data_IF_964812239637
#
_entry.id   IF_964812239637
#
_cell.length_a   1.000
_cell.length_b   1.000
_cell.length_c   1.000
_cell.angle_alpha   90.00
_cell.angle_beta   90.00
_cell.angle_gamma   90.00
#
_symmetry.space_group_name_H-M   'P 1'
#
loop_
_entity.id
_entity.type
_entity.pdbx_description
1 polymer ?
#
# COMPACT_ATOMS: atom_id res chain seq x y z
N UNK A 1 -4.69 71.45 -30.60
CA UNK A 1 -4.53 71.05 -29.48
C UNK A 1 -4.74 69.23 -29.43
N UNK A 2 -4.06 68.53 -29.35
CA UNK A 2 -3.92 67.07 -29.41
C UNK A 2 -4.47 66.52 -27.91
N UNK A 3 -5.40 65.44 -28.18
CA UNK A 3 -5.83 64.93 -27.15
C UNK A 3 -5.38 62.81 -27.79
N UNK A 4 -4.92 63.06 -26.01
CA UNK A 4 -4.13 61.35 -25.95
C UNK A 4 -5.38 60.48 -25.65
N UNK A 5 -5.40 59.63 -25.62
CA UNK A 5 -6.53 58.66 -25.58
C UNK A 5 -5.70 57.74 -24.78
N UNK A 6 -5.72 57.24 -23.87
CA UNK A 6 -5.29 56.10 -23.19
C UNK A 6 -6.01 55.04 -22.97
N UNK A 7 -5.78 53.86 -23.41
CA UNK A 7 -6.68 52.41 -23.58
C UNK A 7 -5.76 52.02 -22.03
N UNK A 8 -6.98 51.65 -21.37
CA UNK A 8 -7.38 50.29 -20.30
C UNK A 8 -7.09 49.37 -20.84
N UNK A 9 -5.66 48.56 -20.46
CA UNK A 9 -6.19 46.87 -20.51
C UNK A 9 -5.78 46.57 -18.85
N UNK A 10 -7.19 45.75 -19.27
CA UNK A 10 -7.58 44.90 -18.43
C UNK A 10 -6.74 43.81 -18.24
N UNK A 11 -6.23 43.64 -17.20
CA UNK A 11 -5.14 42.03 -17.10
C UNK A 11 -6.18 41.49 -16.08
N UNK A 12 -6.37 40.15 -17.12
CA UNK A 12 -7.11 38.85 -16.49
C UNK A 12 -6.83 37.80 -15.88
N UNK A 13 -6.88 38.13 -14.50
CA UNK A 13 -5.97 37.06 -13.51
C UNK A 13 -6.89 35.41 -13.62
N UNK A 14 -5.98 34.61 -14.85
CA UNK A 14 -6.90 33.08 -14.73
C UNK A 14 -6.41 33.06 -12.96
N UNK A 15 -8.19 32.11 -12.84
CA UNK A 15 -7.85 31.54 -11.80
C UNK A 15 -6.53 30.69 -11.38
N UNK A 16 -6.29 31.24 -10.14
CA UNK A 16 -5.58 29.65 -9.60
C UNK A 16 -5.96 28.72 -9.50
N UNK A 17 -5.61 27.27 -9.93
CA UNK A 17 -6.19 25.88 -9.73
C UNK A 17 -5.66 25.87 -8.24
N UNK A 18 -6.82 25.32 -7.80
CA UNK A 18 -6.60 24.85 -6.52
C UNK A 18 -5.75 24.12 -6.26
N UNK A 19 -4.29 23.26 -5.47
CA UNK A 19 -3.98 22.23 -5.64
C UNK A 19 -4.32 21.01 -5.92
N UNK A 20 -4.50 20.24 -6.34
CA UNK A 20 -4.87 18.97 -6.65
C UNK A 20 -4.82 17.96 -5.40
N UNK A 21 -5.87 17.96 -4.69
CA UNK A 21 -6.06 16.88 -3.53
C UNK A 21 -5.37 15.62 -4.08
N UNK A 22 -4.43 15.50 -3.51
CA UNK A 22 -3.56 13.85 -3.80
C UNK A 22 -4.58 12.72 -3.35
N UNK A 23 -5.28 11.44 -4.36
CA UNK A 23 -5.68 10.39 -4.20
C UNK A 23 -5.48 9.46 -3.08
N UNK A 24 -4.26 9.80 -2.61
CA UNK A 24 -3.60 8.64 -1.51
C UNK A 24 -4.22 9.22 -0.03
N UNK A 25 -4.91 8.36 0.16
CA UNK A 25 -4.86 8.35 1.67
C UNK A 25 -3.54 7.74 2.60
N UNK A 26 -3.41 8.98 3.44
CA UNK A 26 -2.30 8.99 3.97
C UNK A 26 -2.14 8.08 5.24
N UNK A 27 -1.25 7.72 5.75
CA UNK A 27 -1.09 7.60 6.94
C UNK A 27 -0.05 7.09 8.14
N UNK A 28 -0.61 8.23 9.18
CA UNK A 28 0.33 8.88 9.70
C UNK A 28 0.78 7.51 10.73
N UNK A 29 3.06 7.66 10.54
CA UNK A 29 3.25 7.02 11.55
C UNK A 29 2.70 7.30 13.66
N UNK A 30 2.31 6.09 14.04
CA UNK A 30 2.13 5.99 15.08
C UNK A 30 3.50 5.45 15.93
N UNK A 31 3.44 5.87 17.16
CA UNK A 31 4.12 5.30 18.31
C UNK A 31 3.39 4.44 19.04
N UNK A 32 3.48 2.89 19.09
CA UNK A 32 2.46 2.32 19.89
C UNK A 32 3.23 1.91 21.02
N UNK A 33 2.81 1.59 22.07
CA UNK A 33 2.99 1.30 23.55
C UNK A 33 4.10 -0.18 23.97
N UNK A 34 4.42 -0.83 22.94
CA UNK A 34 5.58 -1.88 22.90
C UNK A 34 6.83 -1.90 22.19
N UNK A 35 6.47 -0.30 21.61
CA UNK A 35 7.52 0.33 20.45
C UNK A 35 8.75 0.42 21.62
N UNK A 36 9.97 0.86 21.43
CA UNK A 36 11.10 0.42 21.90
C UNK A 36 11.65 2.07 21.63
N UNK A 37 12.75 3.01 22.45
CA UNK A 37 12.70 4.46 22.20
C UNK A 37 13.33 4.74 20.68
N UNK A 38 14.07 3.38 19.95
CA UNK A 38 14.40 3.54 19.08
C UNK A 38 13.83 2.75 17.32
N UNK A 39 12.73 2.75 17.69
CA UNK A 39 11.82 2.54 16.82
C UNK A 39 11.54 3.97 15.55
N UNK A 40 12.08 3.55 14.48
CA UNK A 40 11.81 4.24 13.63
C UNK A 40 10.49 3.76 12.84
N UNK A 41 9.80 4.70 11.88
CA UNK A 41 8.36 4.16 11.43
C UNK A 41 8.53 5.21 9.85
N UNK A 42 8.19 4.76 8.74
CA UNK A 42 8.04 5.35 7.53
C UNK A 42 6.86 5.56 7.48
N UNK A 43 6.24 6.61 6.97
CA UNK A 43 5.51 7.16 6.51
C UNK A 43 5.13 6.44 4.91
N UNK A 44 3.80 6.19 5.17
CA UNK A 44 3.08 5.19 4.05
C UNK A 44 1.56 6.05 3.44
N UNK A 45 1.56 6.25 2.36
CA UNK A 45 0.39 6.25 1.74
C UNK A 45 -0.07 5.39 0.62
N UNK A 46 -1.74 5.15 0.25
CA UNK A 46 -1.75 4.26 -0.60
C UNK A 46 -3.24 4.94 -1.58
N UNK A 47 -3.65 4.21 -2.29
CA UNK A 47 -4.61 4.32 -3.29
C UNK A 47 -5.40 2.92 -3.03
N UNK A 48 -6.74 3.12 -2.89
CA UNK A 48 -7.63 2.06 -2.33
C UNK A 48 -7.17 0.69 -3.62
N UNK A 49 -7.21 -0.29 -3.12
CA UNK A 49 -7.00 -1.46 -3.79
C UNK A 49 -8.17 -1.48 -5.35
N UNK A 50 -7.63 -1.53 -6.53
CA UNK A 50 -7.86 -1.76 -7.80
C UNK A 50 -7.80 -2.66 -8.46
N UNK A 51 -9.27 -2.99 -9.21
CA UNK A 51 -9.03 -4.13 -10.14
C UNK A 51 -9.14 -4.04 -11.93
N UNK A 52 -8.29 -4.83 -12.05
CA UNK A 52 -7.98 -4.66 -13.44
C UNK A 52 -7.02 -6.28 -14.49
N UNK A 53 -8.05 -6.00 -15.19
CA UNK A 53 -7.82 -7.75 -16.39
C UNK A 53 -6.49 -7.37 -17.17
N UNK A 54 -5.50 -8.14 -16.99
CA UNK A 54 -4.22 -8.13 -17.72
C UNK A 54 -4.30 -9.72 -18.49
N UNK A 55 -3.35 -9.47 -19.43
CA UNK A 55 -2.54 -10.67 -19.78
C UNK A 55 -1.17 -11.09 -18.90
N UNK A 56 -1.24 -11.84 -18.27
CA UNK A 56 0.20 -12.06 -17.05
C UNK A 56 0.66 -13.37 -17.86
N UNK A 57 2.36 -13.15 -18.19
CA UNK A 57 2.86 -14.10 -18.26
C UNK A 57 2.96 -15.52 -17.73
N UNK A 58 2.74 -16.37 -18.26
CA UNK A 58 2.39 -17.97 -17.87
C UNK A 58 1.18 -18.14 -17.38
N UNK A 59 0.44 -17.10 -17.55
CA UNK A 59 -0.97 -17.65 -16.83
C UNK A 59 -2.10 -17.02 -17.50
N UNK A 60 -1.93 -16.12 -18.70
CA UNK A 60 -2.61 -15.60 -19.63
C UNK A 60 -3.76 -14.64 -19.30
N UNK A 61 -4.68 -14.32 -19.43
CA UNK A 61 -5.90 -13.00 -19.31
C UNK A 61 -6.32 -13.74 -17.74
N UNK A 62 -5.67 -12.62 -17.05
CA UNK A 62 -6.19 -13.28 -14.88
C UNK A 62 -6.58 -11.26 -14.88
N UNK A 63 -7.29 -11.83 -13.65
CA UNK A 63 -7.89 -10.60 -12.89
C UNK A 63 -7.09 -10.03 -11.79
N UNK A 64 -6.45 -9.10 -12.09
CA UNK A 64 -5.42 -8.51 -10.78
C UNK A 64 -6.18 -7.69 -10.18
N UNK A 65 -5.79 -8.09 -8.29
CA UNK A 65 -6.01 -6.90 -7.48
C UNK A 65 -4.60 -6.15 -7.58
N UNK A 66 -4.84 -4.85 -7.20
CA UNK A 66 -3.35 -4.24 -7.27
C UNK A 66 -3.27 -2.81 -5.66
N UNK A 67 -2.63 -2.91 -5.28
CA UNK A 67 -2.51 -1.46 -4.59
C UNK A 67 -1.80 -0.24 -4.75
N UNK A 68 -1.57 0.88 -5.22
CA UNK A 68 -0.48 1.62 -5.82
C UNK A 68 -0.32 2.20 -4.23
N UNK A 69 1.19 2.13 -3.81
CA UNK A 69 1.57 3.16 -2.37
C UNK A 69 2.95 4.04 -2.56
N UNK A 70 2.95 4.61 -1.99
CA UNK A 70 3.92 5.33 -2.17
C UNK A 70 4.52 5.69 0.22
N UNK A 71 5.87 5.60 -0.25
CA UNK A 71 6.95 5.57 1.16
C UNK A 71 7.68 6.48 0.84
N UNK A 72 7.85 7.56 2.47
CA UNK A 72 8.87 8.25 2.21
C UNK A 72 9.40 8.24 3.73
N UNK A 73 10.67 8.59 4.10
CA UNK A 73 11.61 8.23 5.30
C UNK A 73 11.89 10.24 5.86
N UNK A 74 11.32 10.16 6.81
CA UNK A 74 11.68 11.71 7.62
C UNK A 74 12.21 11.36 8.68
N UNK A 75 12.90 10.11 9.00
CA UNK A 75 13.95 10.16 9.66
C UNK A 75 15.17 10.21 9.69
N UNK A 76 16.25 10.73 10.37
CA UNK A 76 17.68 11.41 10.09
C UNK A 76 18.54 10.62 9.04
N UNK A 77 18.10 9.49 8.91
CA UNK A 77 19.18 8.19 8.13
C UNK A 77 18.23 7.58 7.46
N UNK A 78 18.56 7.11 6.22
CA UNK A 78 18.31 6.05 5.06
C UNK A 78 17.96 5.00 5.46
N UNK A 79 16.64 4.32 5.50
CA UNK A 79 16.12 3.10 5.87
C UNK A 79 16.20 2.25 5.06
N UNK A 80 16.33 0.92 5.54
CA UNK A 80 15.69 -0.29 4.93
C UNK A 80 14.14 -0.17 5.04
N UNK A 81 13.69 -0.38 3.68
CA UNK A 81 12.05 -1.02 3.29
C UNK A 81 12.69 -2.49 2.68
N UNK A 82 11.37 -3.49 3.52
CA UNK A 82 11.49 -4.65 2.93
C UNK A 82 9.80 -4.95 3.18
N UNK A 83 9.03 -4.43 2.35
CA UNK A 83 7.33 -4.75 2.32
C UNK A 83 7.69 -6.13 2.44
N UNK A 84 6.13 -6.71 2.94
CA UNK A 84 5.24 -7.83 2.49
C UNK A 84 4.17 -7.31 2.46
N UNK A 85 3.24 -7.67 1.74
CA UNK A 85 1.40 -7.04 1.97
C UNK A 85 1.09 -8.15 1.71
N UNK A 86 0.22 -8.44 2.91
CA UNK A 86 -1.23 -9.87 2.91
C UNK A 86 -2.18 -9.46 2.50
N UNK A 87 -3.16 -9.91 1.63
CA UNK A 87 -4.30 -9.80 1.72
C UNK A 87 -5.40 -11.17 2.30
N UNK A 88 -6.32 -10.63 3.34
CA UNK A 88 -6.60 -11.40 4.29
C UNK A 88 -8.34 -11.29 4.48
N UNK A 89 -8.91 -12.09 3.74
CA UNK A 89 -10.16 -12.34 3.88
C UNK A 89 -10.83 -12.19 5.31
N UNK A 90 -12.10 -11.16 5.29
CA UNK A 90 -12.61 -11.20 6.95
C UNK A 90 -13.97 -12.17 6.81
N UNK A 91 -14.31 -12.10 5.52
CA UNK A 91 -16.40 -13.25 5.34
C UNK A 91 -15.58 -13.72 4.39
N UNK A 92 -16.77 -14.71 4.05
CA UNK A 92 -16.83 -16.16 3.13
C UNK A 92 -15.97 -16.94 3.55
N UNK A 93 -15.19 -17.45 2.43
CA UNK A 93 -14.07 -18.20 2.74
C UNK A 93 -13.04 -16.97 3.34
N UNK A 94 -12.13 -17.74 4.22
CA UNK A 94 -11.10 -17.16 5.10
C UNK A 94 -9.67 -17.66 4.62
N UNK A 95 -8.91 -16.55 3.85
CA UNK A 95 -7.71 -16.99 3.15
C UNK A 95 -6.91 -15.88 3.25
N UNK A 96 -5.38 -16.25 2.86
CA UNK A 96 -4.53 -15.44 2.98
C UNK A 96 -3.76 -15.06 1.47
N UNK A 97 -3.36 -14.33 1.04
CA UNK A 97 -2.53 -14.23 -0.40
C UNK A 97 -1.74 -13.17 0.12
N UNK A 98 -0.47 -13.36 -0.39
CA UNK A 98 0.76 -12.86 -0.41
C UNK A 98 1.00 -12.20 -2.04
N UNK A 99 1.64 -10.78 -1.46
CA UNK A 99 1.82 -10.32 -2.68
C UNK A 99 2.73 -11.26 -3.72
N UNK A 100 2.54 -10.99 -4.98
CA UNK A 100 3.42 -11.62 -6.28
C UNK A 100 3.74 -10.44 -6.86
N UNK A 101 4.77 -10.41 -6.80
CA UNK A 101 5.81 -9.04 -7.60
C UNK A 101 6.00 -9.63 -9.02
N UNK A 102 5.59 -9.18 -10.10
CA UNK A 102 5.90 -9.66 -11.13
C UNK A 102 5.98 -8.28 -11.87
N UNK A 103 7.16 -8.20 -12.53
CA UNK A 103 7.58 -6.76 -12.99
C UNK A 103 6.75 -6.35 -14.34
N UNK A 104 6.39 -7.53 -15.07
CA UNK A 104 5.97 -7.20 -16.10
C UNK A 104 3.86 -6.25 -16.20
N UNK A 105 3.33 -6.88 -14.78
CA UNK A 105 1.79 -6.72 -14.16
C UNK A 105 2.62 -5.33 -13.85
N UNK A 106 3.43 -5.03 -12.98
CA UNK A 106 3.96 -3.80 -12.31
C UNK A 106 3.69 -2.55 -13.45
N UNK A 107 4.58 -2.79 -14.47
CA UNK A 107 4.73 -1.75 -15.55
C UNK A 107 3.82 -1.49 -16.67
N UNK A 108 2.66 -2.38 -16.50
CA UNK A 108 1.11 -2.21 -17.32
C UNK A 108 0.41 -1.93 -16.34
N UNK A 109 0.51 -2.02 -15.08
CA UNK A 109 -0.21 -0.96 -13.52
C UNK A 109 0.28 0.57 -13.84
N UNK A 110 1.32 0.68 -14.18
CA UNK A 110 1.80 1.92 -14.04
C UNK A 110 1.88 2.81 -15.32
N UNK A 111 1.07 2.27 -16.55
CA UNK A 111 1.15 2.78 -17.62
C UNK A 111 -0.03 3.10 -17.75
N UNK A 112 -1.09 2.46 -16.86
CA UNK A 112 -2.82 2.05 -17.03
C UNK A 112 -2.85 3.62 -15.84
N UNK A 113 -2.07 3.31 -14.14
CA UNK A 113 -2.65 4.35 -13.78
C UNK A 113 -1.62 5.70 -14.21
N UNK A 114 -0.72 5.79 -14.94
CA UNK A 114 -0.13 7.14 -15.40
C UNK A 114 0.01 8.22 -14.52
N UNK A 115 0.75 7.84 -13.24
CA UNK A 115 1.10 8.72 -12.23
C UNK A 115 2.32 9.72 -12.51
N UNK A 116 1.46 11.26 -12.73
CA UNK A 116 2.57 12.20 -12.90
C UNK A 116 2.96 12.57 -11.53
N UNK A 117 4.13 12.46 -11.25
CA UNK A 117 5.65 13.26 -10.60
C UNK A 117 6.40 14.25 -11.04
N UNK A 118 7.14 15.07 -10.37
CA UNK A 118 7.82 16.62 -10.92
C UNK A 118 8.60 16.34 -11.75
N UNK A 119 8.78 14.89 -12.49
CA UNK A 119 9.88 14.62 -12.86
C UNK A 119 9.33 14.17 -14.50
N UNK A 120 7.80 13.94 -14.63
CA UNK A 120 7.41 13.17 -15.31
C UNK A 120 6.68 12.08 -14.62
N UNK A 121 5.95 10.82 -15.72
CA UNK A 121 5.61 10.00 -15.31
C UNK A 121 6.81 9.13 -14.21
N UNK A 122 5.68 8.44 -13.04
CA UNK A 122 6.40 8.00 -12.14
C UNK A 122 6.70 6.41 -12.55
N UNK A 123 7.07 5.56 -12.15
CA UNK A 123 7.38 4.16 -12.57
C UNK A 123 7.24 3.66 -11.14
N UNK A 124 6.04 2.78 -11.36
CA UNK A 124 5.81 1.75 -9.52
C UNK A 124 6.44 0.79 -9.56
N UNK A 125 7.57 0.56 -8.30
CA UNK A 125 8.36 -0.75 -8.44
C UNK A 125 7.84 -1.90 -7.73
N UNK A 126 8.16 -2.81 -8.02
CA UNK A 126 7.29 -3.94 -7.25
C UNK A 126 8.00 -3.92 -5.64
N UNK A 127 7.64 -5.04 -4.65
CA UNK A 127 7.94 -5.21 -3.39
C UNK A 127 9.79 -5.31 -3.79
N UNK A 128 9.89 -6.49 -4.21
CA UNK A 128 11.30 -6.68 -4.48
C UNK A 128 12.11 -5.63 -5.56
N UNK A 129 11.65 -4.81 -6.18
CA UNK A 129 12.33 -3.80 -6.60
C UNK A 129 12.76 -2.41 -5.45
N UNK A 130 11.51 -1.66 -4.88
CA UNK A 130 11.88 -1.26 -3.64
C UNK A 130 13.06 -1.51 -2.42
N UNK A 131 13.04 -2.89 -2.10
CA UNK A 131 13.70 -3.33 -1.43
C UNK A 131 15.26 -3.42 -1.87
N UNK A 132 15.50 -3.38 -2.91
CA UNK A 132 17.25 -2.95 -3.30
C UNK A 132 17.88 -1.72 -2.86
N UNK A 133 16.70 -0.63 -2.43
CA UNK A 133 17.46 0.36 -2.09
C UNK A 133 16.64 1.51 -0.74
N UNK A 134 17.63 1.83 0.29
CA UNK A 134 17.20 2.24 1.73
C UNK A 134 16.25 3.69 0.82
N UNK A 135 15.31 3.83 1.28
CA UNK A 135 14.40 5.04 1.79
C UNK A 135 14.96 6.11 1.93
N UNK A 136 15.04 7.18 0.96
CA UNK A 136 16.16 8.40 1.08
C UNK A 136 15.55 9.36 2.22
N UNK A 137 16.32 9.79 3.33
CA UNK A 137 15.33 10.72 3.90
C UNK A 137 15.07 12.05 3.17
N UNK A 138 13.84 12.49 3.80
CA UNK A 138 12.97 13.97 3.23
C UNK A 138 13.25 14.85 4.04
N UNK A 139 13.78 16.15 3.97
CA UNK A 139 13.95 16.79 4.88
C UNK A 139 12.68 17.79 5.00
N UNK A 140 12.47 17.97 6.45
CA UNK A 140 11.01 18.63 6.55
C UNK A 140 10.27 19.98 5.36
N UNK A 141 11.01 20.45 5.16
CA UNK A 141 10.64 21.89 4.62
C UNK A 141 10.80 21.34 3.14
N UNK A 142 10.64 20.34 2.98
CA UNK A 142 10.88 19.94 1.61
C UNK A 142 9.90 19.09 0.82
N UNK A 143 9.63 18.61 -0.39
CA UNK A 143 8.80 18.22 -1.47
C UNK A 143 8.87 16.29 -0.67
N UNK A 144 8.00 15.70 -0.65
CA UNK A 144 8.80 14.15 0.00
C UNK A 144 9.92 13.47 -0.85
N UNK A 145 10.60 12.64 -0.49
CA UNK A 145 11.03 12.19 -1.31
C UNK A 145 10.46 10.71 -1.59
N UNK A 146 9.70 10.77 -1.99
CA UNK A 146 8.22 9.64 -2.25
C UNK A 146 8.95 8.30 -3.26
N UNK A 147 8.95 7.31 -2.80
CA UNK A 147 9.30 6.16 -4.00
C UNK A 147 8.12 5.36 -3.79
N UNK A 148 7.31 4.93 -5.23
CA UNK A 148 6.00 4.60 -5.23
C UNK A 148 6.49 2.94 -5.33
N UNK A 149 5.11 2.40 -5.06
CA UNK A 149 5.65 0.98 -5.28
C UNK A 149 4.07 0.42 -5.77
N UNK A 150 3.62 -0.97 -5.96
CA UNK A 150 2.56 -1.65 -6.24
C UNK A 150 2.62 -2.94 -5.56
N UNK A 151 1.48 -3.27 -4.64
CA UNK A 151 1.64 -4.59 -4.46
C UNK A 151 0.28 -5.20 -5.09
N UNK A 152 0.52 -6.67 -5.45
CA UNK A 152 -0.33 -7.16 -6.63
C UNK A 152 -0.97 -8.90 -6.19
N UNK A 153 -1.94 -8.82 -6.36
CA UNK A 153 -2.55 -10.35 -6.24
C UNK A 153 -3.25 -10.88 -7.23
N UNK A 154 -3.06 -11.90 -7.66
CA UNK A 154 -3.80 -12.79 -8.44
C UNK A 154 -4.58 -14.00 -8.47
N UNK A 155 -5.95 -13.32 -8.93
CA UNK A 155 -6.98 -14.44 -8.86
C UNK A 155 -7.36 -14.54 -7.44
N UNK A 156 -7.59 -13.30 -6.69
CA UNK A 156 -8.53 -13.03 -5.73
C UNK A 156 -9.67 -13.54 -5.76
N UNK A 157 -10.33 -13.10 -6.92
CA UNK A 157 -12.17 -13.51 -6.96
C UNK A 157 -12.32 -14.69 -7.41
N UNK A 158 -11.22 -15.43 -8.27
CA UNK A 158 -11.26 -16.62 -8.28
C UNK A 158 -11.02 -17.68 -7.35
N UNK A 159 -10.46 -17.75 -6.02
CA UNK A 159 -9.80 -18.18 -5.09
C UNK A 159 -10.99 -18.02 -3.99
N UNK A 160 -11.94 -16.48 -3.92
CA UNK A 160 -12.88 -15.96 -2.78
C UNK A 160 -13.75 -15.36 -3.40
N UNK A 161 -14.74 -15.80 -4.22
CA UNK A 161 -15.52 -15.28 -5.01
C UNK A 161 -17.01 -14.79 -4.30
N UNK A 162 -16.44 -15.23 -2.98
CA UNK A 162 -18.13 -14.12 -2.10
C UNK A 162 -17.59 -13.29 -0.93
N UNK A 163 -16.28 -13.04 -1.08
CA UNK A 163 -15.25 -11.84 -0.27
C UNK A 163 -16.20 -10.54 -0.48
N UNK A 164 -16.64 -9.57 1.10
CA UNK A 164 -16.78 -8.40 0.45
C UNK A 164 -16.11 -7.60 1.57
N UNK A 165 -15.23 -8.21 2.53
CA UNK A 165 -14.42 -7.54 3.57
C UNK A 165 -13.43 -8.27 3.66
N UNK A 166 -12.26 -7.60 3.52
CA UNK A 166 -10.89 -7.82 3.70
C UNK A 166 -9.91 -6.86 4.13
N UNK A 167 -8.64 -7.42 5.14
CA UNK A 167 -7.85 -6.30 5.09
C UNK A 167 -6.46 -6.70 4.24
N UNK A 168 -5.99 -5.86 4.26
CA UNK A 168 -4.15 -5.51 4.15
C UNK A 168 -2.97 -5.28 5.19
N UNK A 169 -2.11 -6.13 5.19
CA UNK A 169 -1.58 -6.18 6.16
C UNK A 169 0.15 -5.70 5.62
N UNK A 170 0.29 -4.47 5.97
CA UNK A 170 2.19 -4.02 5.53
C UNK A 170 3.17 -4.64 6.97
N UNK A 171 4.17 -4.69 5.96
CA UNK A 171 4.98 -4.72 7.05
C UNK A 171 6.41 -4.19 6.59
N UNK A 172 7.20 -4.53 7.71
CA UNK A 172 8.51 -3.41 7.02
C UNK A 172 8.51 -2.25 6.90
N UNK A 173 7.43 -1.66 7.67
CA UNK A 173 7.11 0.19 7.54
C UNK A 173 7.90 0.75 9.02
N UNK A 174 8.49 -0.09 9.63
CA UNK A 174 9.13 0.27 11.24
C UNK A 174 10.27 -1.15 11.49
N UNK A 175 11.44 -0.86 12.12
CA UNK A 175 11.94 -2.00 13.21
C UNK A 175 10.89 -2.36 14.28
N UNK A 176 10.20 -1.78 13.85
CA UNK A 176 9.11 -2.42 15.67
C UNK A 176 8.93 -3.50 15.68
N UNK A 177 9.90 -4.20 16.62
CA UNK A 177 9.37 -5.96 17.31
C UNK A 177 9.03 -5.39 18.97
N UNK A 178 8.04 -6.72 19.00
CA UNK A 178 7.60 -6.83 20.67
C UNK A 178 7.54 -8.60 20.65
N UNK A 179 8.07 -8.81 21.46
CA UNK A 179 7.76 -9.99 22.27
C UNK A 179 6.53 -10.43 23.20
N UNK A 180 5.42 -11.13 22.47
CA UNK A 180 4.05 -11.23 23.01
C UNK A 180 4.37 -12.41 23.30
N UNK A 181 3.94 -12.81 24.72
CA UNK A 181 3.34 -13.92 25.76
C UNK A 181 1.94 -14.62 25.13
N UNK A 182 2.59 -15.96 24.61
CA UNK A 182 1.55 -16.52 24.29
C UNK A 182 0.90 -17.95 25.44
N UNK A 183 -0.17 -18.66 25.59
CA UNK A 183 -0.12 -20.22 25.39
C UNK A 183 1.01 -20.92 25.35
N UNK A 184 1.79 -20.97 24.09
CA UNK A 184 2.86 -21.47 23.81
C UNK A 184 3.64 -21.47 24.21
N UNK A 185 4.27 -20.30 24.93
CA UNK A 185 5.90 -19.66 24.86
C UNK A 185 5.73 -18.25 24.64
N UNK A 186 6.89 -17.29 23.98
CA UNK A 186 6.91 -16.08 23.94
C UNK A 186 7.40 -16.18 22.14
N UNK A 187 6.52 -15.36 21.37
CA UNK A 187 6.63 -15.15 20.29
C UNK A 187 6.77 -13.86 19.95
N UNK A 188 7.64 -13.71 19.22
CA UNK A 188 8.05 -12.51 18.22
C UNK A 188 6.84 -11.77 17.07
N UNK A 189 6.47 -10.81 17.51
CA UNK A 189 6.11 -9.95 16.89
C UNK A 189 6.49 -8.75 16.22
N UNK A 190 5.80 -8.50 14.53
CA UNK A 190 6.06 -7.04 14.03
C UNK A 190 5.44 -6.01 13.99
N UNK A 191 5.73 -5.06 13.83
CA UNK A 191 4.51 -3.84 13.92
C UNK A 191 4.09 -3.79 12.41
N UNK A 192 2.72 -3.72 12.25
CA UNK A 192 1.99 -3.97 11.21
C UNK A 192 1.05 -2.93 10.91
N UNK A 193 0.75 -2.14 9.44
CA UNK A 193 -0.70 -1.68 9.47
C UNK A 193 -1.43 -2.89 9.00
N UNK A 194 -2.21 -2.60 9.36
CA UNK A 194 -3.32 -3.20 9.10
C UNK A 194 -4.89 -2.13 8.57
N UNK A 195 -4.93 -2.41 6.72
CA UNK A 195 -5.81 -1.86 6.29
C UNK A 195 -7.18 -2.47 6.17
N UNK A 196 -8.35 -1.74 5.89
CA UNK A 196 -9.07 -2.95 5.86
C UNK A 196 -10.47 -2.14 4.80
N UNK A 197 -11.06 -2.69 4.28
CA UNK A 197 -11.25 -2.50 2.66
C UNK A 197 -12.96 -3.40 2.83
N UNK A 198 -13.49 -2.31 1.73
CA UNK A 198 -14.97 -3.32 1.80
C UNK A 198 -14.85 -3.14 0.11
N UNK A 199 -15.70 -4.24 -0.39
CA UNK A 199 -16.28 -4.46 -1.75
C UNK A 199 -17.57 -4.57 -1.87
N UNK A 200 -18.38 -3.42 -2.16
CA UNK A 200 -19.87 -3.27 -2.08
C UNK A 200 -20.64 -3.59 -2.88
N UNK A 201 -20.13 -3.96 -3.72
CA UNK A 201 -20.16 -4.82 -5.41
C UNK A 201 -20.38 -5.76 -5.88
N UNK A 202 -21.31 -6.22 -6.80
CA UNK A 202 -21.67 -7.50 -7.54
C UNK A 202 -20.24 -8.30 -7.92
N UNK A 203 -19.66 -9.43 -7.44
CA UNK A 203 -18.98 -10.03 -8.25
C UNK A 203 -18.91 -10.44 -9.96
N UNK A 204 -20.22 -10.19 -10.40
CA UNK A 204 -20.33 -10.41 -11.71
C UNK A 204 -19.44 -9.54 -13.04
N UNK A 205 -19.15 -8.04 -12.80
CA UNK A 205 -18.38 -7.06 -13.29
C UNK A 205 -18.04 -6.46 -12.25
N UNK A 206 -16.82 -6.43 -12.22
CA UNK A 206 -15.60 -5.91 -11.18
C UNK A 206 -15.24 -4.16 -12.21
N UNK A 207 -15.43 -2.84 -11.27
CA UNK A 207 -14.99 -2.18 -11.97
C UNK A 207 -13.52 -1.79 -11.35
N UNK A 208 -12.78 -1.00 -11.87
CA UNK A 208 -11.64 -0.87 -11.14
C UNK A 208 -11.45 -0.14 -9.63
N UNK A 209 -12.70 0.57 -9.31
CA UNK A 209 -12.61 1.18 -7.80
C UNK A 209 -13.85 0.87 -6.94
N UNK A 210 -14.15 -0.32 -7.32
CA UNK A 210 -14.99 -1.34 -6.26
C UNK A 210 -14.69 -1.15 -5.24
N UNK A 211 -12.96 -1.30 -4.69
CA UNK A 211 -13.20 -1.46 -3.43
C UNK A 211 -12.54 -0.20 -3.19
N UNK A 212 -13.08 -0.11 -1.68
CA UNK A 212 -13.33 1.56 -0.71
C UNK A 212 -12.44 0.65 0.79
N UNK A 213 -11.87 1.75 1.48
CA UNK A 213 -11.63 1.76 2.80
C UNK A 213 -12.65 1.58 3.38
N UNK A 214 -12.68 0.86 4.28
CA UNK A 214 -14.01 0.43 5.31
C UNK A 214 -13.38 0.91 6.68
N UNK A 215 -14.08 2.83 7.01
CA UNK A 215 -14.47 3.61 7.80
C UNK A 215 -14.46 3.01 9.18
N UNK A 216 -14.56 1.71 9.13
CA UNK A 216 -15.31 0.85 10.49
C UNK A 216 -16.17 1.49 11.59
N UNK A 217 -17.07 1.87 10.64
CA UNK A 217 -18.01 3.00 11.85
C UNK A 217 -17.67 3.89 12.30
N UNK A 218 -16.61 5.28 11.57
CA UNK A 218 -15.67 6.01 12.45
C UNK A 218 -14.55 5.88 12.83
N UNK A 219 -14.15 4.67 13.11
CA UNK A 219 -13.06 4.34 13.47
C UNK A 219 -11.54 4.63 12.88
N UNK A 220 -11.74 4.57 11.33
CA UNK A 220 -10.57 4.77 10.58
C UNK A 220 -10.38 3.53 10.46
N UNK A 221 -9.99 3.37 9.06
CA UNK A 221 -9.46 1.67 7.83
C UNK A 221 -8.32 1.54 8.32
N UNK A 222 -7.71 2.27 9.07
CA UNK A 222 -6.12 2.12 9.20
C UNK A 222 -5.44 1.50 10.57
N UNK A 223 -5.21 0.27 11.09
CA UNK A 223 -5.07 0.22 12.68
C UNK A 223 -3.66 -0.15 12.51
N UNK A 224 -2.78 0.43 13.38
CA UNK A 224 -1.43 -0.59 14.03
C UNK A 224 -1.44 -1.20 14.96
N UNK A 225 -1.01 -2.42 14.42
CA UNK A 225 -0.91 -3.70 15.41
C UNK A 225 0.54 -4.64 15.37
N UNK A 226 0.42 -5.17 16.45
CA UNK A 226 1.70 -6.34 16.48
C UNK A 226 1.39 -7.55 16.16
N UNK A 227 2.12 -8.50 15.15
CA UNK A 227 1.48 -9.54 14.33
C UNK A 227 2.66 -10.58 14.37
N UNK A 228 2.29 -11.69 15.45
CA UNK A 228 3.11 -12.87 15.20
C UNK A 228 3.36 -13.21 13.88
N UNK A 229 4.66 -12.59 14.09
CA UNK A 229 5.66 -13.59 12.80
C UNK A 229 5.29 -14.90 12.24
N UNK A 230 4.62 -15.95 10.96
CA UNK A 230 5.13 -17.48 11.39
C UNK A 230 5.82 -17.77 11.86
N UNK A 231 6.59 -18.60 12.25
CA UNK A 231 7.52 -19.20 12.51
C UNK A 231 7.30 -20.21 11.23
N UNK A 232 8.80 -19.76 10.54
CA UNK A 232 9.09 -21.06 9.23
C UNK A 232 9.07 -22.21 9.19
N UNK A 233 10.15 -22.53 10.85
CA UNK A 233 10.09 -23.79 10.90
C UNK A 233 9.66 -24.40 11.35
N UNK A 234 8.23 -24.26 11.91
CA UNK A 234 6.81 -24.80 12.68
C UNK A 234 5.96 -26.06 11.16
N UNK A 235 6.47 -24.78 9.95
CA UNK A 235 5.57 -25.41 9.29
C UNK A 235 6.35 -26.88 8.41
N UNK A 236 7.89 -26.96 8.80
CA UNK A 236 8.93 -28.16 8.26
C UNK A 236 8.13 -29.11 8.77
N UNK A 237 8.35 -29.39 10.02
CA UNK A 237 8.21 -30.29 11.54
C UNK A 237 6.45 -31.08 10.84
N UNK A 238 5.41 -29.90 10.44
CA UNK A 238 4.39 -30.53 10.47
C UNK A 238 4.12 -31.78 8.94
N UNK A 239 5.30 -31.33 8.23
CA UNK A 239 5.29 -31.50 6.56
C UNK A 239 5.59 -33.31 6.92
N UNK A 240 6.59 -33.65 8.04
CA UNK A 240 7.43 -34.32 8.44
C UNK A 240 6.63 -35.54 9.08
N UNK A 241 5.53 -34.97 9.94
CA UNK A 241 5.13 -36.12 11.01
C UNK A 241 3.21 -36.20 10.01
N UNK A 242 2.98 -35.82 9.31
CA UNK A 242 2.23 -36.46 8.02
C UNK A 242 2.95 -37.71 6.87
N UNK A 243 3.92 -37.80 7.42
CA UNK A 243 4.87 -39.21 6.25
C UNK A 243 4.77 -40.06 6.65
N UNK A 244 4.63 -40.08 8.26
CA UNK A 244 4.39 -41.99 9.08
C UNK A 244 3.39 -41.84 9.52
#
# INVERSE_FOLDING_TARGET
MAAAVLALGTTGTAPAQLPKVSPFNNVDPITLPLDRSEVWTLHFAYLSPRIITLDVPKYGKRQVWYMVYQVWNTSDTPQPFVPKFELVTKDGELRSFLDEPQPSVAQAISEHEDIQGPKGRIELQTSIGISKTRIPVTKPDSIPRAVYGVAIWLDVPAKVSTTNNFSVYVTGLSNGVAELETANGVKISEKTLQIDFNRATDNVRPQRNDIKPNDNSGLGSETWVYRVIPNVKAKAEKVEEKKE
#
